data_IF_034422582570
#
_entry.id   IF_034422582570
#
_cell.length_a   1.000
_cell.length_b   1.000
_cell.length_c   1.000
_cell.angle_alpha   90.00
_cell.angle_beta   90.00
_cell.angle_gamma   90.00
#
_symmetry.space_group_name_H-M   'P 1'
#
loop_
_entity.id
_entity.type
_entity.pdbx_description
1 polymer ?
#
# COMPACT_ATOMS: atom_id res chain seq x y z
N UNK A 1 4.87 -25.85 -10.44
CA UNK A 1 4.61 -25.20 -8.78
C UNK A 1 6.01 -24.76 -7.97
N UNK A 2 6.21 -23.53 -7.70
CA UNK A 2 7.75 -23.13 -6.69
C UNK A 2 7.39 -23.79 -5.12
N UNK A 3 8.68 -24.21 -4.80
CA UNK A 3 8.93 -24.52 -3.49
C UNK A 3 9.00 -23.06 -2.47
N UNK A 4 8.59 -23.12 -1.24
CA UNK A 4 8.42 -21.64 -0.61
C UNK A 4 10.01 -21.16 -0.50
N UNK A 5 10.73 -21.81 -0.63
CA UNK A 5 12.58 -21.16 -0.59
C UNK A 5 12.69 -20.91 -2.00
N UNK A 6 12.32 -21.87 -2.77
CA UNK A 6 12.66 -21.07 -4.35
C UNK A 6 11.76 -19.74 -4.68
N UNK A 7 10.44 -20.07 -4.31
CA UNK A 7 9.73 -18.97 -4.55
C UNK A 7 10.47 -17.70 -3.88
N UNK A 8 10.55 -18.28 -2.50
CA UNK A 8 11.08 -16.51 -1.76
C UNK A 8 12.72 -15.87 -2.73
N UNK A 9 13.39 -16.86 -3.17
CA UNK A 9 14.62 -16.80 -3.77
C UNK A 9 14.45 -16.20 -5.09
N UNK A 10 13.27 -16.49 -5.92
CA UNK A 10 13.14 -15.59 -7.34
C UNK A 10 12.06 -14.38 -6.91
N UNK A 11 11.08 -14.15 -6.15
CA UNK A 11 10.38 -13.23 -5.52
C UNK A 11 11.38 -11.72 -5.76
N UNK A 12 12.96 -12.16 -5.11
CA UNK A 12 13.86 -11.30 -4.75
C UNK A 12 14.83 -10.96 -6.30
N UNK A 13 14.65 -11.64 -7.25
CA UNK A 13 15.15 -12.09 -8.00
C UNK A 13 14.33 -11.32 -9.35
N UNK A 14 14.81 -9.95 -10.06
CA UNK A 14 14.67 -8.97 -10.59
C UNK A 14 13.75 -9.26 -11.97
N UNK A 15 15.16 -10.62 -12.80
CA UNK A 15 14.75 -11.10 -13.96
C UNK A 15 13.56 -12.00 -13.79
N UNK A 16 12.96 -12.20 -12.56
CA UNK A 16 12.01 -13.45 -12.03
C UNK A 16 10.66 -12.65 -11.31
N UNK A 17 11.01 -12.11 -10.24
CA UNK A 17 9.85 -11.58 -9.39
C UNK A 17 8.63 -10.65 -10.06
N UNK A 18 8.87 -10.16 -11.31
CA UNK A 18 7.87 -9.31 -12.41
C UNK A 18 6.49 -10.94 -13.39
N UNK A 19 7.36 -12.33 -13.46
CA UNK A 19 6.44 -13.37 -13.86
C UNK A 19 5.46 -13.62 -12.50
N UNK A 20 5.78 -13.37 -11.04
CA UNK A 20 5.08 -13.50 -10.31
C UNK A 20 3.32 -12.50 -10.37
N UNK A 21 2.30 -13.15 -10.80
CA UNK A 21 1.03 -12.24 -10.76
C UNK A 21 0.28 -12.52 -9.42
N UNK A 22 -0.51 -13.93 -9.40
CA UNK A 22 -1.50 -14.18 -8.11
C UNK A 22 -0.57 -15.55 -8.00
N UNK A 23 -0.78 -15.47 -6.42
CA UNK A 23 0.15 -16.45 -5.38
C UNK A 23 -0.80 -16.91 -4.44
N UNK A 24 -1.08 -17.94 -4.52
CA UNK A 24 -2.08 -19.00 -3.62
C UNK A 24 -1.20 -19.74 -2.58
N UNK A 25 -0.93 -19.59 -1.07
CA UNK A 25 -0.08 -19.66 0.06
C UNK A 25 -1.14 -20.44 1.28
N UNK A 26 -0.71 -21.39 2.49
CA UNK A 26 -1.25 -21.40 3.45
C UNK A 26 -0.61 -20.78 4.24
N UNK A 27 -1.45 -20.23 5.55
CA UNK A 27 -0.86 -18.76 6.29
C UNK A 27 -0.15 -18.33 6.50
N UNK A 28 1.11 -19.26 7.20
CA UNK A 28 2.26 -18.48 7.47
C UNK A 28 3.33 -18.28 5.48
N UNK A 29 2.86 -18.81 5.15
CA UNK A 29 3.86 -18.76 4.06
C UNK A 29 3.00 -17.41 3.17
N UNK A 30 1.86 -17.56 3.01
CA UNK A 30 1.43 -15.57 2.96
C UNK A 30 2.42 -15.09 3.62
N UNK A 31 2.44 -15.24 4.53
CA UNK A 31 2.21 -14.21 5.52
C UNK A 31 4.01 -13.65 5.24
N UNK A 32 4.91 -14.46 5.46
CA UNK A 32 6.26 -14.38 4.08
C UNK A 32 6.25 -13.80 3.19
N UNK A 33 5.78 -14.04 2.00
CA UNK A 33 5.87 -13.60 0.88
C UNK A 33 5.17 -12.38 0.44
N UNK A 34 4.13 -11.73 1.61
CA UNK A 34 3.41 -10.54 1.82
C UNK A 34 4.36 -9.70 2.16
N UNK A 35 5.19 -9.55 3.37
CA UNK A 35 5.58 -8.79 3.57
C UNK A 35 7.14 -8.92 2.10
N UNK A 36 7.59 -9.89 2.41
CA UNK A 36 9.02 -9.35 1.33
C UNK A 36 8.16 -8.54 -0.34
N UNK A 37 7.32 -9.03 -0.74
CA UNK A 37 6.42 -8.13 -1.99
C UNK A 37 6.39 -6.91 -1.54
N UNK A 38 6.00 -6.53 -0.13
CA UNK A 38 5.54 -5.38 0.23
C UNK A 38 7.15 -4.34 0.38
N UNK A 39 7.78 -5.09 0.83
CA UNK A 39 9.45 -4.57 0.77
C UNK A 39 9.64 -3.81 -0.71
N UNK A 40 9.17 -4.84 -1.66
CA UNK A 40 10.17 -4.00 -3.13
C UNK A 40 8.95 -2.86 -3.61
N UNK A 41 7.91 -2.80 -2.73
CA UNK A 41 6.87 -1.92 -3.13
C UNK A 41 7.24 -0.36 -2.60
N UNK A 42 8.26 -0.45 -1.59
CA UNK A 42 8.26 0.58 -0.61
C UNK A 42 8.76 0.33 0.55
N UNK A 43 8.22 -0.49 1.19
CA UNK A 43 8.17 -0.94 2.71
C UNK A 43 6.23 -1.61 2.78
N UNK A 44 6.77 -2.14 4.32
CA UNK A 44 5.04 -2.76 4.36
C UNK A 44 4.47 -2.01 4.64
N UNK A 45 4.78 -0.25 5.26
CA UNK A 45 4.13 0.80 5.42
C UNK A 45 3.24 1.12 3.91
N UNK A 46 3.27 0.40 2.78
CA UNK A 46 2.82 0.86 1.82
C UNK A 46 1.50 0.11 0.99
N UNK A 47 1.40 -0.96 1.11
CA UNK A 47 0.94 -2.06 0.50
C UNK A 47 -0.88 -2.45 1.85
N UNK A 48 -1.78 -2.38 1.15
CA UNK A 48 -3.18 -2.79 2.20
C UNK A 48 -3.21 -4.46 1.77
N UNK A 49 -4.46 -4.84 3.23
CA UNK A 49 -4.95 -6.13 3.02
C UNK A 49 -6.12 -6.24 3.27
N UNK A 50 -7.13 -7.38 3.01
CA UNK A 50 -7.86 -7.95 2.58
C UNK A 50 -8.19 -8.88 3.26
N UNK A 51 -9.11 -9.35 4.16
CA UNK A 51 -9.72 -10.76 5.00
C UNK A 51 -10.84 -11.32 4.48
N UNK A 52 -11.11 -11.86 3.87
CA UNK A 52 -12.36 -11.85 3.19
C UNK A 52 -13.25 -13.38 3.57
N UNK A 53 -13.90 -13.54 4.31
CA UNK A 53 -14.87 -14.51 4.54
C UNK A 53 -16.47 -14.89 4.25
N UNK A 54 -16.72 -15.68 4.68
CA UNK A 54 -17.83 -16.24 4.19
C UNK A 54 -19.43 -15.14 4.10
N UNK A 55 -19.08 -14.28 5.54
CA UNK A 55 -20.15 -13.76 6.08
C UNK A 55 -19.90 -12.09 6.18
N UNK A 56 -18.27 -12.13 6.67
CA UNK A 56 -17.54 -10.39 6.86
C UNK A 56 -16.46 -10.45 5.79
N UNK A 57 -15.80 -9.30 5.58
CA UNK A 57 -14.54 -8.97 4.95
C UNK A 57 -14.22 -8.07 6.32
N UNK A 58 -12.99 -7.63 6.57
CA UNK A 58 -11.97 -7.09 7.16
C UNK A 58 -10.96 -6.42 5.96
N UNK A 59 -11.02 -4.76 6.10
CA UNK A 59 -9.41 -4.78 5.38
C UNK A 59 -8.78 -3.93 6.62
N UNK A 60 -7.20 -3.95 6.66
CA UNK A 60 -6.58 -3.85 7.41
C UNK A 60 -5.07 -3.20 6.82
N UNK A 61 -4.07 -2.37 7.37
CA UNK A 61 -2.83 -2.16 7.50
C UNK A 61 -2.42 -3.32 7.09
N UNK A 62 -1.21 -3.73 6.47
CA UNK A 62 -0.25 -4.64 6.67
C UNK A 62 0.33 -4.56 8.12
N UNK A 63 1.51 -3.54 8.06
CA UNK A 63 1.71 -2.76 9.70
C UNK A 63 1.95 -3.18 10.82
N UNK A 64 2.02 -3.26 11.63
CA UNK A 64 1.81 -3.63 12.82
C UNK A 64 1.50 -2.12 13.70
N UNK A 65 1.61 -2.25 14.95
CA UNK A 65 0.82 -0.94 15.76
C UNK A 65 2.03 0.54 16.33
N UNK A 66 3.37 -0.37 15.77
CA UNK A 66 4.87 0.80 15.99
C UNK A 66 4.37 1.48 17.33
N UNK A 67 4.74 1.22 18.20
CA UNK A 67 4.67 1.53 19.65
C UNK A 67 5.57 2.15 20.28
N UNK A 68 6.77 1.86 19.30
CA UNK A 68 8.19 2.75 19.57
C UNK A 68 8.35 4.00 19.35
N UNK A 69 7.42 4.04 17.65
CA UNK A 69 7.43 5.71 17.33
C UNK A 69 6.43 6.49 18.02
N UNK A 70 5.27 5.99 18.56
CA UNK A 70 4.48 6.43 19.51
C UNK A 70 5.46 6.76 21.11
N UNK A 71 6.28 6.14 21.75
CA UNK A 71 7.02 6.33 22.78
C UNK A 71 8.17 7.36 22.45
N UNK A 72 8.44 7.10 21.29
CA UNK A 72 9.68 8.49 20.87
C UNK A 72 9.01 9.75 20.18
N UNK A 73 7.94 9.71 19.97
CA UNK A 73 7.29 11.16 19.75
C UNK A 73 7.57 11.48 18.49
N UNK A 74 7.28 10.11 17.71
CA UNK A 74 7.13 10.02 15.76
C UNK A 74 6.15 9.67 15.16
N UNK A 75 5.00 9.58 16.09
CA UNK A 75 3.46 9.23 15.51
C UNK A 75 3.00 9.76 14.38
N UNK A 76 3.75 11.47 14.45
CA UNK A 76 3.22 12.05 13.68
C UNK A 76 3.59 11.93 12.18
N UNK A 77 5.05 11.02 11.97
CA UNK A 77 5.78 10.48 10.84
C UNK A 77 5.01 9.35 10.74
N UNK A 78 3.92 8.61 10.67
CA UNK A 78 3.62 7.36 10.35
C UNK A 78 2.83 7.70 9.42
N UNK A 79 3.08 6.27 7.89
CA UNK A 79 2.86 6.29 6.65
C UNK A 79 0.86 5.72 6.63
N UNK A 80 0.25 6.64 5.96
CA UNK A 80 -1.01 6.13 6.11
C UNK A 80 -1.30 5.62 5.01
N UNK A 81 -0.38 4.94 4.25
CA UNK A 81 -0.66 4.39 2.82
C UNK A 81 -1.46 3.26 2.59
N UNK A 82 -0.78 2.36 3.89
CA UNK A 82 -0.96 0.79 3.90
C UNK A 82 -2.47 1.08 4.15
N UNK A 83 -3.29 1.66 4.95
CA UNK A 83 -4.90 1.89 5.51
C UNK A 83 -5.27 2.67 4.55
N UNK A 84 -4.74 3.45 3.87
CA UNK A 84 -5.02 4.12 2.49
C UNK A 84 -5.53 3.16 1.82
N UNK A 85 -4.58 2.52 0.92
CA UNK A 85 -5.20 1.14 0.31
C UNK A 85 -5.75 -0.25 0.13
N UNK A 86 -5.84 0.32 1.84
CA UNK A 86 -6.85 -1.41 2.97
C UNK A 86 -8.12 -0.64 2.24
N UNK A 87 -8.07 0.87 2.28
CA UNK A 87 -9.81 1.28 2.07
C UNK A 87 -9.90 1.02 0.37
N UNK A 88 -9.43 1.31 -0.29
CA UNK A 88 -9.64 1.06 -1.59
C UNK A 88 -10.43 0.20 -1.70
N UNK A 89 -9.43 -1.43 -1.26
CA UNK A 89 -10.16 -2.69 -1.20
C UNK A 89 -11.21 -2.87 -0.65
N UNK A 90 -12.22 -1.92 0.50
CA UNK A 90 -13.23 -1.78 1.07
C UNK A 90 -14.14 -1.33 -0.10
N UNK A 91 -13.73 0.13 -0.56
CA UNK A 91 -14.51 0.93 -1.45
C UNK A 91 -15.24 -0.38 -2.74
N UNK A 92 -14.13 -0.48 -3.07
CA UNK A 92 -14.01 -1.43 -4.14
C UNK A 92 -14.84 -2.69 -3.93
N UNK A 93 -14.81 -3.21 -2.79
CA UNK A 93 -15.68 -4.74 -1.76
C UNK A 93 -17.17 -4.36 -1.42
N UNK A 94 -17.62 -3.25 -1.35
CA UNK A 94 -18.95 -2.50 -1.14
C UNK A 94 -19.86 -1.75 -1.97
N UNK A 95 -19.20 -1.85 -3.25
CA UNK A 95 -19.70 -1.24 -4.83
C UNK A 95 -19.04 0.15 -5.16
N UNK A 96 -18.54 0.80 -4.34
CA UNK A 96 -17.93 2.02 -4.52
C UNK A 96 -16.62 2.75 -5.62
N UNK A 97 -16.37 2.00 -6.12
CA UNK A 97 -15.66 1.09 -7.64
C UNK A 97 -15.01 2.46 -8.13
N UNK A 98 -15.89 3.52 -8.33
CA UNK A 98 -15.79 5.10 -8.84
C UNK A 98 -14.47 5.88 -7.48
N UNK A 99 -15.24 5.78 -6.28
CA UNK A 99 -14.73 6.25 -5.13
C UNK A 99 -13.43 5.67 -5.02
N UNK A 100 -13.08 4.24 -5.67
CA UNK A 100 -11.72 3.81 -4.90
C UNK A 100 -10.99 3.59 -6.00
N UNK A 101 -11.31 3.32 -7.77
CA UNK A 101 -10.70 4.63 -8.37
C UNK A 101 -9.67 5.26 -8.31
N UNK A 102 -10.51 6.52 -8.01
CA UNK A 102 -9.97 7.64 -7.92
C UNK A 102 -8.89 7.81 -6.69
N UNK A 103 -9.43 7.57 -5.35
CA UNK A 103 -8.45 7.08 -4.24
C UNK A 103 -7.08 6.06 -4.66
N UNK A 104 -7.43 5.24 -5.63
CA UNK A 104 -6.33 4.54 -6.11
C UNK A 104 -5.37 5.46 -6.87
N UNK A 105 -5.85 5.83 -7.68
CA UNK A 105 -4.92 7.17 -8.82
C UNK A 105 -4.50 8.02 -7.91
N UNK A 106 -5.31 8.48 -7.17
CA UNK A 106 -4.05 9.63 -6.40
C UNK A 106 -3.29 9.20 -5.46
N UNK A 107 -3.38 7.85 -4.89
CA UNK A 107 -1.93 7.08 -4.04
C UNK A 107 -1.36 6.74 -5.01
N UNK A 108 -1.33 6.37 -6.17
CA UNK A 108 -0.03 6.36 -6.92
C UNK A 108 0.47 7.54 -7.71
N UNK A 109 -0.02 8.73 -7.53
CA UNK A 109 0.72 9.87 -7.80
C UNK A 109 1.03 10.67 -6.92
N UNK A 110 0.51 10.40 -5.54
CA UNK A 110 1.36 10.79 -4.28
C UNK A 110 2.44 10.11 -3.93
N UNK A 111 2.16 8.36 -3.93
CA UNK A 111 3.11 8.12 -3.42
C UNK A 111 4.12 7.41 -4.19
N UNK A 112 3.87 7.10 -5.67
CA UNK A 112 5.01 6.12 -6.39
C UNK A 112 5.19 7.64 -7.61
N UNK A 113 4.63 8.20 -8.49
CA UNK A 113 4.84 8.83 -9.23
C UNK A 113 5.29 10.31 -8.92
N UNK A 114 4.13 11.24 -8.70
CA UNK A 114 5.01 13.16 -8.36
C UNK A 114 5.83 13.08 -6.84
N UNK A 115 5.25 12.30 -6.06
CA UNK A 115 6.44 12.19 -4.67
C UNK A 115 6.00 13.42 -4.38
N UNK A 116 5.55 14.54 -4.46
CA UNK A 116 6.09 16.41 -3.49
C UNK A 116 6.37 15.80 -2.33
N UNK A 117 5.90 15.20 -1.44
CA UNK A 117 5.30 14.99 -0.36
C UNK A 117 6.32 13.23 -0.06
N UNK A 118 7.09 13.39 0.99
CA UNK A 118 8.13 11.98 1.04
C UNK A 118 7.96 11.41 2.45
N UNK A 119 7.37 10.35 2.98
CA UNK A 119 7.14 10.34 4.29
C UNK A 119 8.54 9.04 4.54
N UNK A 120 8.97 9.32 5.70
CA UNK A 120 10.61 8.63 5.29
C UNK A 120 10.28 8.12 7.43
N UNK A 121 9.52 8.18 7.66
CA UNK A 121 9.24 7.74 9.42
C UNK A 121 9.73 9.04 10.34
N UNK A 122 10.61 9.68 9.87
CA UNK A 122 11.19 10.72 11.04
C UNK A 122 11.03 12.16 10.85
N UNK A 123 11.41 13.06 11.29
CA UNK A 123 11.30 14.52 11.20
C UNK A 123 12.22 15.04 10.05
N UNK A 124 12.86 14.43 9.43
CA UNK A 124 13.42 14.81 8.38
C UNK A 124 12.06 14.80 6.49
N UNK A 125 11.05 13.67 7.04
CA UNK A 125 10.01 13.86 5.95
C UNK A 125 9.27 14.28 6.67
N UNK A 126 7.78 13.79 5.53
CA UNK A 126 6.41 14.45 5.64
C UNK A 126 5.83 13.44 6.81
N UNK A 127 4.97 14.69 7.40
CA UNK A 127 3.86 13.85 8.05
C UNK A 127 2.89 13.17 7.62
N UNK A 128 2.07 12.43 8.36
CA UNK A 128 1.17 11.68 7.42
C UNK A 128 -0.15 12.55 7.55
N UNK A 129 -0.33 13.50 8.01
CA UNK A 129 -1.19 14.75 7.85
C UNK A 129 -0.76 15.27 6.61
N UNK A 130 0.28 15.98 6.57
CA UNK A 130 1.07 16.56 4.89
C UNK A 130 0.40 15.70 3.87
N UNK A 131 0.73 14.28 3.94
CA UNK A 131 0.32 13.08 2.47
C UNK A 131 -0.90 12.79 2.92
N UNK A 132 -1.65 12.87 3.65
CA UNK A 132 -3.01 12.83 3.49
C UNK A 132 -3.65 14.04 2.88
N UNK A 133 -3.67 15.14 3.25
CA UNK A 133 -3.60 16.14 2.83
C UNK A 133 -3.26 16.09 1.29
N UNK A 134 -2.23 16.09 1.15
CA UNK A 134 -1.78 15.93 -0.39
C UNK A 134 -3.25 14.85 -1.49
N UNK A 135 -3.35 13.88 -0.70
CA UNK A 135 -4.37 12.61 -1.20
C UNK A 135 -5.15 13.40 -1.52
N UNK A 136 -5.73 14.04 -0.40
CA UNK A 136 -6.86 14.61 -0.61
C UNK A 136 -7.38 15.58 -1.87
N UNK A 137 -6.20 16.45 -1.68
CA UNK A 137 -5.86 17.55 -2.82
C UNK A 137 -6.27 16.59 -4.34
N UNK A 138 -5.36 16.24 -4.07
CA UNK A 138 -5.48 15.19 -5.49
C UNK A 138 -6.40 14.50 -6.00
N UNK A 139 -7.31 13.69 -4.95
CA UNK A 139 -8.59 13.44 -5.45
C UNK A 139 -9.83 14.36 -5.77
N UNK A 140 -9.65 15.29 -5.33
CA UNK A 140 -10.50 16.89 -5.73
C UNK A 140 -10.08 16.94 -7.18
N UNK A 141 -8.79 17.09 -7.87
CA UNK A 141 -8.04 17.08 -9.02
C UNK A 141 -9.24 16.65 -10.25
N UNK A 142 -10.11 17.82 -10.95
CA UNK A 142 -10.97 17.39 -11.69
C UNK A 142 -10.28 16.68 -12.94
N UNK A 143 -9.25 16.83 -13.44
CA UNK A 143 -8.33 16.22 -14.46
C UNK A 143 -7.09 15.26 -13.75
N UNK A 144 -7.51 14.16 -12.93
CA UNK A 144 -7.02 13.37 -11.98
C UNK A 144 -6.70 12.04 -12.95
N UNK A 145 -7.55 11.89 -13.83
CA UNK A 145 -7.44 10.84 -14.23
C UNK A 145 -6.82 10.83 -15.77
N UNK A 146 -6.96 11.84 -16.22
CA UNK A 146 -5.60 12.21 -17.39
C UNK A 146 -4.45 12.35 -16.57
N UNK A 147 -4.11 13.18 -15.55
CA UNK A 147 -2.99 13.33 -15.12
C UNK A 147 -2.55 11.55 -14.42
N UNK A 148 -3.01 10.56 -14.06
CA UNK A 148 -2.87 9.52 -13.91
C UNK A 148 -1.87 8.70 -15.07
N UNK A 149 -2.92 8.66 -16.23
CA UNK A 149 -2.41 8.35 -17.51
C UNK A 149 -1.17 8.86 -17.74
N UNK A 150 -1.20 9.52 -17.71
CA UNK A 150 0.05 10.75 -18.18
C UNK A 150 1.78 9.74 -17.90
N UNK A 151 1.29 8.96 -16.77
CA UNK A 151 2.81 7.93 -16.13
C UNK A 151 2.59 6.70 -16.72
N UNK A 152 1.39 6.31 -16.83
CA UNK A 152 1.45 4.94 -17.49
C UNK A 152 2.58 4.93 -18.81
#
# INVERSE_FOLDING_TARGET
DWFIDIMTAKLVDPKRRTQFRVVVLPNLYGDIVTDEAAEFQGGVGTAGSANIGKRYAMFEAIHGTAPRMVEEGRAQYADPSSILRATVMLLNHIGFSEKSKKLEMALDICGQYERKVVITGRSDGATGEEFADYVMETIQDPDLENKWQSYQ
#
